data_IF_835323395151
#
_entry.id   IF_835323395151
#
_cell.length_a   1.000
_cell.length_b   1.000
_cell.length_c   1.000
_cell.angle_alpha   90.00
_cell.angle_beta   90.00
_cell.angle_gamma   90.00
#
_symmetry.space_group_name_H-M   'P 1'
#
loop_
_entity.id
_entity.type
_entity.pdbx_description
1 polymer ?
#
# COMPACT_ATOMS: atom_id res chain seq x y z
N UNK A 1 4.16 -84.55 -48.43
CA UNK A 1 2.68 -84.68 -48.74
C UNK A 1 2.78 -83.41 -49.29
N UNK A 2 1.92 -82.42 -50.37
CA UNK A 2 1.28 -81.66 -50.49
C UNK A 2 -0.12 -81.68 -49.68
N UNK A 3 -1.11 -80.89 -49.62
CA UNK A 3 -1.38 -79.28 -50.02
C UNK A 3 -1.11 -78.10 -49.48
N UNK A 4 -2.12 -76.81 -49.58
CA UNK A 4 -1.73 -75.92 -50.67
C UNK A 4 -2.45 -74.82 -50.70
N UNK A 5 -2.43 -74.06 -51.06
CA UNK A 5 -3.74 -72.85 -51.70
C UNK A 5 -3.70 -71.54 -50.70
N UNK A 6 -3.61 -70.21 -51.65
CA UNK A 6 -3.82 -68.95 -51.46
C UNK A 6 -5.49 -69.00 -51.50
N UNK A 7 -5.71 -67.81 -51.77
CA UNK A 7 -5.73 -66.59 -51.61
C UNK A 7 -6.79 -65.17 -50.60
N UNK A 8 -6.81 -63.94 -50.47
CA UNK A 8 -7.86 -63.08 -50.57
C UNK A 8 -9.23 -63.37 -50.04
N UNK A 9 -9.80 -62.80 -49.35
CA UNK A 9 -9.96 -61.27 -49.04
C UNK A 9 -10.32 -60.63 -47.32
N UNK A 10 -10.85 -59.67 -47.11
CA UNK A 10 -11.30 -58.73 -48.12
C UNK A 10 -11.42 -57.25 -47.08
N UNK A 11 -12.24 -56.30 -47.85
CA UNK A 11 -12.53 -54.76 -47.45
C UNK A 11 -13.58 -54.66 -46.73
N UNK A 12 -13.84 -54.16 -45.51
CA UNK A 12 -15.04 -53.94 -44.85
C UNK A 12 -14.95 -52.12 -44.59
N UNK A 13 -16.38 -51.65 -44.93
CA UNK A 13 -16.86 -50.39 -44.17
C UNK A 13 -16.50 -50.46 -42.47
N UNK A 14 -15.91 -49.03 -42.33
CA UNK A 14 -16.53 -48.15 -41.23
C UNK A 14 -17.28 -46.66 -41.53
N UNK A 15 -18.41 -46.74 -41.65
CA UNK A 15 -18.99 -45.33 -41.83
C UNK A 15 -18.60 -44.44 -41.33
N UNK A 16 -18.67 -42.67 -41.78
CA UNK A 16 -18.80 -41.64 -40.95
C UNK A 16 -19.90 -41.43 -40.05
N UNK A 17 -19.27 -40.82 -38.93
CA UNK A 17 -20.34 -40.00 -37.93
C UNK A 17 -19.95 -39.12 -37.70
N UNK A 18 -20.76 -37.94 -37.62
CA UNK A 18 -20.65 -36.61 -37.60
C UNK A 18 -20.08 -36.39 -35.99
N UNK A 19 -19.25 -35.87 -36.02
CA UNK A 19 -18.56 -35.20 -34.42
C UNK A 19 -19.31 -33.86 -34.87
N UNK A 20 -20.65 -33.67 -34.36
CA UNK A 20 -21.45 -32.47 -34.36
C UNK A 20 -20.24 -31.59 -33.51
N UNK A 21 -20.61 -30.25 -34.10
CA UNK A 21 -19.37 -29.45 -33.38
C UNK A 21 -20.22 -28.59 -31.88
N UNK A 22 -20.01 -29.25 -30.50
CA UNK A 22 -20.30 -28.10 -29.53
C UNK A 22 -19.66 -27.07 -29.99
N UNK A 23 -19.90 -25.82 -29.38
CA UNK A 23 -19.20 -24.70 -29.12
C UNK A 23 -18.88 -24.18 -28.16
N UNK A 24 -17.84 -24.02 -27.34
CA UNK A 24 -16.99 -24.16 -26.17
C UNK A 24 -17.55 -22.42 -25.75
N UNK A 25 -18.76 -22.25 -24.79
CA UNK A 25 -18.69 -21.15 -24.45
C UNK A 25 -17.43 -20.11 -23.37
N UNK A 26 -16.39 -19.47 -24.21
CA UNK A 26 -15.99 -18.46 -23.81
C UNK A 26 -15.04 -18.83 -22.62
N UNK A 27 -14.15 -19.14 -22.69
CA UNK A 27 -12.60 -18.92 -22.15
C UNK A 27 -12.27 -17.61 -22.00
N UNK A 28 -12.18 -16.54 -22.78
CA UNK A 28 -11.72 -15.42 -22.97
C UNK A 28 -12.07 -14.50 -21.88
N UNK A 29 -13.49 -14.87 -21.79
CA UNK A 29 -14.30 -13.71 -20.35
C UNK A 29 -13.60 -13.91 -18.93
N UNK A 30 -12.98 -15.16 -18.91
CA UNK A 30 -12.33 -15.05 -17.46
C UNK A 30 -10.57 -14.42 -17.51
N UNK A 31 -10.10 -14.21 -18.81
CA UNK A 31 -8.87 -13.59 -18.87
C UNK A 31 -8.73 -12.17 -17.98
N UNK A 32 -9.55 -11.73 -18.67
CA UNK A 32 -8.93 -10.04 -18.44
C UNK A 32 -9.86 -9.06 -17.14
N UNK A 33 -9.82 -10.22 -16.13
CA UNK A 33 -10.32 -10.09 -14.68
C UNK A 33 -9.06 -10.18 -13.53
N UNK A 34 -7.72 -10.49 -14.03
CA UNK A 34 -6.59 -10.64 -13.45
C UNK A 34 -5.45 -9.49 -13.70
N UNK A 35 -5.66 -8.79 -14.55
CA UNK A 35 -4.55 -7.73 -14.64
C UNK A 35 -4.91 -6.34 -13.79
N UNK A 36 -5.88 -6.40 -13.40
CA UNK A 36 -6.32 -4.91 -12.17
C UNK A 36 -6.18 -5.21 -11.20
N UNK A 37 -5.64 -6.21 -10.31
CA UNK A 37 -4.98 -6.95 -8.81
C UNK A 37 -4.01 -6.42 -8.31
N UNK A 38 -3.90 -5.21 -7.73
CA UNK A 38 -3.00 -4.32 -6.74
C UNK A 38 -2.02 -5.78 -5.89
N UNK A 39 -0.96 -5.58 -5.87
CA UNK A 39 -0.04 -6.62 -4.84
C UNK A 39 1.08 -6.07 -4.42
N UNK A 40 1.58 -6.39 -3.11
CA UNK A 40 2.41 -5.58 -2.30
C UNK A 40 3.12 -6.69 -1.91
N UNK A 41 4.32 -6.78 -2.03
CA UNK A 41 5.69 -7.22 -1.50
C UNK A 41 6.68 -6.92 -1.03
N UNK A 42 7.48 -7.30 -0.25
CA UNK A 42 8.69 -6.85 1.23
C UNK A 42 9.32 -7.71 0.94
N UNK A 43 10.36 -7.11 0.60
CA UNK A 43 11.77 -7.95 0.60
C UNK A 43 12.73 -6.91 1.79
N UNK A 44 13.16 -8.04 2.85
CA UNK A 44 14.68 -7.96 3.81
C UNK A 44 15.97 -8.32 3.55
N UNK A 45 16.73 -7.47 3.37
CA UNK A 45 18.04 -7.58 3.36
C UNK A 45 18.59 -7.94 4.19
N UNK A 46 19.36 -9.60 4.31
CA UNK A 46 19.64 -9.57 5.59
C UNK A 46 19.23 -9.11 7.03
N UNK A 47 17.82 -9.01 7.33
CA UNK A 47 17.35 -8.30 8.66
C UNK A 47 18.13 -8.77 9.83
N UNK A 48 18.32 -8.30 10.94
CA UNK A 48 19.19 -8.45 12.07
C UNK A 48 18.48 -8.89 13.32
N UNK A 49 17.34 -7.98 13.33
CA UNK A 49 16.33 -7.97 14.74
C UNK A 49 15.31 -8.44 14.35
N UNK A 50 14.84 -9.85 15.30
CA UNK A 50 13.30 -9.99 15.73
C UNK A 50 12.68 -9.17 15.69
N UNK A 51 12.25 -8.06 16.46
CA UNK A 51 11.90 -6.68 17.14
C UNK A 51 11.52 -6.28 15.72
N UNK A 52 12.50 -5.86 15.09
CA UNK A 52 12.10 -5.54 13.39
C UNK A 52 11.24 -5.96 12.51
N UNK A 53 11.54 -7.24 12.84
CA UNK A 53 10.66 -8.42 11.64
C UNK A 53 9.33 -8.46 12.54
N UNK A 54 9.21 -8.88 13.59
CA UNK A 54 7.65 -8.81 14.03
C UNK A 54 6.92 -7.34 14.04
N UNK A 55 7.44 -6.26 14.09
CA UNK A 55 7.21 -4.94 13.37
C UNK A 55 7.03 -4.51 12.13
N UNK A 56 7.71 -4.99 11.36
CA UNK A 56 7.36 -5.22 9.45
C UNK A 56 6.20 -6.13 9.34
N UNK A 57 6.07 -7.20 10.12
CA UNK A 57 4.82 -8.42 10.12
C UNK A 57 3.26 -7.70 10.63
N UNK A 58 3.79 -7.18 11.42
CA UNK A 58 2.90 -6.28 12.42
C UNK A 58 1.98 -4.94 11.02
N UNK A 59 2.98 -4.51 10.90
CA UNK A 59 2.96 -3.30 9.45
C UNK A 59 1.86 -3.90 8.07
N UNK A 60 2.55 -5.21 7.65
CA UNK A 60 1.98 -5.78 6.60
C UNK A 60 0.58 -6.38 6.74
N UNK A 61 0.30 -6.82 8.27
CA UNK A 61 -0.84 -7.09 8.47
C UNK A 61 -2.14 -6.35 9.10
N UNK A 62 -1.30 -4.24 8.48
CA UNK A 62 -2.09 -3.42 8.93
C UNK A 62 -2.24 -2.64 7.35
N UNK A 63 -1.50 -3.29 6.26
CA UNK A 63 -1.48 -2.14 5.33
C UNK A 63 -1.91 -3.09 4.04
N UNK A 64 -2.27 -4.52 4.08
CA UNK A 64 -2.88 -5.48 3.50
C UNK A 64 -1.42 -5.93 2.33
N UNK A 65 -0.19 -6.46 2.94
CA UNK A 65 0.73 -7.13 2.15
C UNK A 65 0.69 -8.31 2.17
N UNK A 66 1.00 -8.89 0.47
CA UNK A 66 0.64 -10.46 0.17
C UNK A 66 1.83 -11.28 0.54
N UNK A 67 2.89 -10.85 1.08
CA UNK A 67 4.17 -11.74 1.54
C UNK A 67 5.25 -10.82 1.61
N UNK A 68 6.11 -11.27 2.68
CA UNK A 68 7.49 -11.15 3.40
C UNK A 68 8.55 -12.42 2.67
N UNK A 69 9.61 -11.58 1.96
CA UNK A 69 11.05 -12.37 1.93
C UNK A 69 12.31 -11.73 2.37
N UNK A 70 12.55 -12.43 3.23
CA UNK A 70 13.76 -12.07 3.56
C UNK A 70 15.49 -12.77 2.83
N UNK A 71 16.81 -12.39 2.91
CA UNK A 71 17.76 -13.10 2.78
C UNK A 71 18.33 -13.25 4.00
N UNK A 72 19.88 -14.04 3.95
CA UNK A 72 20.56 -14.07 4.49
C UNK A 72 20.01 -14.62 6.29
N UNK A 73 20.99 -14.91 7.23
CA UNK A 73 20.39 -15.72 8.68
C UNK A 73 20.39 -15.27 9.58
N UNK A 74 20.52 -13.58 9.70
CA UNK A 74 20.62 -13.15 11.32
C UNK A 74 19.79 -13.18 12.00
N UNK A 75 18.35 -13.03 11.22
CA UNK A 75 17.08 -13.07 12.02
C UNK A 75 16.81 -15.06 12.15
N UNK A 76 17.24 -15.43 11.76
CA UNK A 76 17.13 -16.92 11.91
C UNK A 76 18.09 -17.20 12.89
N UNK A 77 18.88 -16.69 13.24
CA UNK A 77 19.67 -17.17 14.40
C UNK A 77 19.75 -16.15 15.81
N UNK A 78 19.46 -14.81 15.65
CA UNK A 78 18.43 -14.41 16.65
C UNK A 78 17.28 -14.51 16.86
N UNK A 79 16.68 -15.23 16.42
CA UNK A 79 15.06 -15.31 16.68
C UNK A 79 15.39 -17.24 17.55
N UNK A 80 15.86 -17.70 17.34
CA UNK A 80 16.30 -18.89 17.78
C UNK A 80 17.64 -18.97 19.26
N UNK A 81 17.88 -17.99 19.45
CA UNK A 81 18.46 -17.47 20.78
C UNK A 81 17.45 -16.70 21.80
N UNK A 82 16.50 -16.60 21.73
CA UNK A 82 15.58 -16.33 22.66
C UNK A 82 15.80 -15.00 22.65
N UNK A 83 16.07 -14.15 21.97
CA UNK A 83 16.17 -12.67 22.16
C UNK A 83 15.35 -12.06 21.90
N UNK A 84 14.86 -11.24 22.84
CA UNK A 84 13.72 -10.55 23.44
C UNK A 84 12.29 -10.86 22.53
N UNK A 85 11.38 -11.96 22.10
CA UNK A 85 10.33 -11.78 21.37
C UNK A 85 9.57 -10.87 21.92
N UNK A 86 9.55 -9.70 22.13
CA UNK A 86 8.36 -8.63 22.32
C UNK A 86 7.02 -9.03 21.19
N UNK A 87 5.90 -9.58 22.01
CA UNK A 87 4.87 -9.42 21.16
C UNK A 87 4.61 -8.14 20.62
N UNK A 88 4.94 -8.33 19.30
CA UNK A 88 4.70 -6.83 18.50
C UNK A 88 3.29 -7.79 17.73
N UNK A 89 3.17 -8.69 17.01
CA UNK A 89 1.91 -9.24 16.51
C UNK A 89 1.47 -9.66 18.16
N UNK A 90 0.14 -8.54 18.36
CA UNK A 90 -0.86 -8.61 18.99
C UNK A 90 -2.34 -8.91 18.46
N UNK A 91 -2.40 -9.31 16.88
CA UNK A 91 -3.42 -9.91 16.21
C UNK A 91 -2.48 -10.65 15.25
N UNK A 92 -3.16 -12.13 14.88
CA UNK A 92 -2.77 -13.16 14.24
C UNK A 92 -2.76 -12.72 12.61
N UNK A 93 -1.96 -11.77 12.37
CA UNK A 93 -1.28 -11.48 10.78
C UNK A 93 -0.20 -12.13 10.67
N UNK A 94 0.58 -13.04 11.76
CA UNK A 94 1.48 -14.05 10.90
C UNK A 94 0.79 -15.25 10.81
N UNK A 95 -0.47 -15.20 10.89
CA UNK A 95 -0.76 -16.58 10.86
C UNK A 95 -1.31 -16.50 8.90
N UNK A 96 -1.20 -15.35 8.20
CA UNK A 96 -1.80 -15.04 7.28
C UNK A 96 -0.65 -14.53 5.99
N UNK A 97 0.35 -13.91 6.79
CA UNK A 97 1.17 -13.24 5.38
C UNK A 97 2.42 -14.01 5.77
N UNK A 98 3.07 -14.78 4.33
CA UNK A 98 3.78 -15.56 4.50
C UNK A 98 5.50 -15.08 4.78
N UNK A 99 6.22 -15.63 5.57
CA UNK A 99 7.32 -14.59 5.71
C UNK A 99 8.55 -15.92 5.34
N UNK A 100 9.30 -15.56 4.70
CA UNK A 100 9.94 -16.70 3.40
C UNK A 100 11.33 -16.52 3.38
N UNK A 101 12.30 -16.91 3.86
CA UNK A 101 13.43 -16.97 3.85
C UNK A 101 14.02 -17.42 2.21
N UNK A 102 15.04 -16.68 1.42
CA UNK A 102 15.29 -16.81 0.19
C UNK A 102 16.33 -16.98 0.08
N UNK A 103 17.27 -17.05 -1.09
CA UNK A 103 18.51 -17.24 -1.19
C UNK A 103 19.17 -16.29 -2.17
N UNK A 104 17.98 -15.34 -2.72
CA UNK A 104 18.19 -14.41 -3.58
C UNK A 104 16.54 -13.51 -3.96
N UNK A 105 16.81 -12.27 -3.44
CA UNK A 105 15.14 -11.46 -3.57
C UNK A 105 14.74 -11.24 -4.98
N UNK A 106 16.12 -11.49 -5.96
CA UNK A 106 15.90 -11.03 -7.24
C UNK A 106 15.10 -12.29 -8.09
N UNK A 107 15.58 -13.12 -7.68
CA UNK A 107 14.56 -14.37 -7.49
C UNK A 107 13.49 -15.08 -7.19
N UNK A 108 13.06 -13.93 -6.28
CA UNK A 108 11.63 -14.07 -5.63
C UNK A 108 10.57 -13.77 -6.05
N UNK A 109 11.03 -12.15 -6.97
CA UNK A 109 9.95 -10.78 -7.24
C UNK A 109 9.11 -11.99 -8.50
N UNK A 110 7.22 -11.88 -7.64
CA UNK A 110 6.23 -12.02 -8.53
C UNK A 110 6.41 -11.75 -10.17
N UNK A 111 5.93 -12.68 -10.88
CA UNK A 111 5.89 -12.05 -12.56
C UNK A 111 5.08 -11.00 -12.95
N UNK A 112 5.46 -9.85 -13.20
CA UNK A 112 4.49 -8.39 -13.51
C UNK A 112 4.39 -7.50 -12.36
N UNK A 113 5.67 -7.63 -11.18
CA UNK A 113 5.93 -6.95 -10.60
C UNK A 113 7.15 -6.22 -10.27
N UNK A 114 6.78 -4.85 -9.85
CA UNK A 114 8.22 -3.95 -10.58
C UNK A 114 8.72 -3.74 -8.62
N UNK A 115 10.00 -3.75 -9.12
CA UNK A 115 11.16 -3.71 -8.00
C UNK A 115 11.33 -2.20 -7.88
N UNK A 116 11.23 -2.24 -6.55
CA UNK A 116 11.58 -1.04 -5.83
C UNK A 116 12.39 -0.90 -4.71
N UNK A 117 13.68 -0.33 -5.06
CA UNK A 117 14.45 -0.25 -3.72
C UNK A 117 14.20 1.10 -2.57
N UNK A 118 14.41 1.00 -1.54
CA UNK A 118 14.33 2.00 -0.68
C UNK A 118 15.32 2.08 0.59
N UNK A 119 16.46 2.84 0.44
CA UNK A 119 17.44 3.04 0.94
C UNK A 119 17.62 4.68 0.62
N UNK A 120 18.95 4.95 1.15
CA UNK A 120 19.62 6.70 1.53
C UNK A 120 20.47 6.59 -0.09
N UNK A 121 20.34 5.93 -0.95
CA UNK A 121 20.88 6.25 -2.03
C UNK A 121 21.06 7.67 -2.68
N UNK A 122 22.12 8.05 -3.16
CA UNK A 122 22.48 9.53 -3.98
C UNK A 122 21.63 9.56 -5.45
N UNK A 123 20.86 10.10 -5.92
CA UNK A 123 19.76 10.17 -6.79
C UNK A 123 18.42 9.34 -6.71
N UNK A 124 18.29 8.82 -5.74
CA UNK A 124 16.78 8.29 -5.11
C UNK A 124 15.64 9.27 -5.32
N UNK A 125 14.54 9.22 -5.93
CA UNK A 125 13.49 9.68 -5.55
C UNK A 125 12.53 10.30 -3.86
N UNK A 126 12.79 11.18 -3.51
CA UNK A 126 11.80 11.38 -2.60
C UNK A 126 10.60 10.41 -2.07
N UNK A 127 10.60 9.85 -1.13
CA UNK A 127 9.12 9.19 -1.33
C UNK A 127 7.51 9.64 -1.34
N UNK A 128 7.46 10.85 -0.61
CA UNK A 128 6.21 12.00 -1.01
C UNK A 128 5.87 12.10 -2.62
N UNK A 129 7.05 11.79 -3.23
CA UNK A 129 6.96 12.70 -4.67
C UNK A 129 6.96 10.96 -5.83
N UNK A 130 7.27 9.45 -4.58
CA UNK A 130 7.52 8.77 -5.97
C UNK A 130 5.59 8.08 -6.06
N UNK A 131 5.80 7.84 -6.87
CA UNK A 131 4.39 7.41 -7.60
C UNK A 131 4.42 5.83 -7.54
N UNK A 132 3.23 4.87 -6.58
CA UNK A 132 3.57 3.52 -6.23
C UNK A 132 2.55 2.52 -7.26
N UNK A 133 3.87 1.56 -8.02
CA UNK A 133 2.58 0.49 -9.40
C UNK A 133 2.26 -0.16 -8.14
N UNK A 134 0.66 -0.69 -9.02
CA UNK A 134 0.07 -1.53 -8.58
C UNK A 134 0.34 -2.47 -8.53
N UNK A 135 1.62 -3.26 -8.62
CA UNK A 135 2.26 -4.58 -7.97
C UNK A 135 3.77 -4.36 -8.12
N UNK A 136 4.01 -4.42 -6.57
CA UNK A 136 5.38 -3.68 -6.12
C UNK A 136 6.19 -4.66 -5.55
N UNK A 137 7.15 -4.69 -5.15
CA UNK A 137 7.95 -5.81 -4.66
C UNK A 137 9.67 -4.50 -3.89
N UNK A 138 8.64 -4.01 -2.62
CA UNK A 138 9.58 -2.80 -2.06
C UNK A 138 10.77 -3.53 -1.28
N UNK A 139 12.42 -3.60 -1.68
CA UNK A 139 13.48 -4.22 -1.04
C UNK A 139 14.09 -3.41 -0.17
N UNK A 140 14.18 -3.82 1.17
CA UNK A 140 14.58 -2.48 2.03
C UNK A 140 16.41 -3.24 2.80
N UNK A 141 17.19 -2.11 3.40
CA UNK A 141 18.25 -2.19 3.40
C UNK A 141 18.71 -3.48 4.67
N UNK A 142 19.61 -3.69 5.22
CA UNK A 142 19.73 -4.12 6.58
C UNK A 142 19.77 -2.83 7.42
N UNK A 143 20.29 -2.96 8.99
CA UNK A 143 19.78 -2.10 9.86
C UNK A 143 20.87 -1.43 9.69
N UNK A 144 21.95 -2.17 9.62
CA UNK A 144 23.46 -1.68 9.66
C UNK A 144 24.24 -1.47 8.02
N UNK A 145 24.12 -1.32 7.06
CA UNK A 145 24.30 -0.93 5.80
C UNK A 145 23.12 -0.73 4.87
N UNK A 146 23.71 -0.73 3.47
CA UNK A 146 22.58 -0.19 2.42
C UNK A 146 22.33 -1.55 1.68
N UNK A 147 21.23 -1.66 0.96
CA UNK A 147 20.79 -2.36 -0.09
C UNK A 147 22.65 -2.62 -1.37
N UNK A 148 22.67 -3.77 -1.83
CA UNK A 148 24.04 -3.95 -2.60
C UNK A 148 23.46 -3.20 -3.80
N UNK A 149 24.95 -3.38 -4.37
CA UNK A 149 24.78 -2.56 -5.77
C UNK A 149 23.65 -3.49 -6.90
N UNK A 150 24.49 -4.91 -6.78
CA UNK A 150 23.49 -5.44 -7.72
C UNK A 150 22.00 -5.88 -7.60
N UNK A 151 21.29 -5.52 -6.55
CA UNK A 151 20.03 -5.09 -6.06
C UNK A 151 19.40 -3.72 -7.21
N UNK A 152 20.36 -2.58 -6.60
CA UNK A 152 19.77 -1.68 -6.84
C UNK A 152 19.96 -1.35 -8.78
N UNK A 153 21.23 -2.03 -9.24
CA UNK A 153 21.47 -1.91 -10.66
C UNK A 153 19.84 -2.88 -11.47
N UNK A 154 19.14 -2.99 -10.60
CA UNK A 154 18.05 -4.03 -11.77
C UNK A 154 16.66 -3.27 -10.90
N UNK A 155 16.48 -2.32 -10.27
CA UNK A 155 15.68 -1.73 -9.78
C UNK A 155 14.78 -0.78 -10.42
N UNK A 156 13.55 -1.45 -10.60
CA UNK A 156 12.26 0.13 -11.46
C UNK A 156 12.34 0.96 -11.20
N UNK A 157 12.87 1.14 -10.06
CA UNK A 157 13.03 2.79 -8.93
C UNK A 157 13.93 2.48 -7.37
N UNK A 158 14.44 3.54 -7.26
CA UNK A 158 15.01 3.63 -6.02
C UNK A 158 14.62 4.88 -5.41
N UNK A 159 13.89 4.60 -4.02
CA UNK A 159 13.29 5.72 -3.44
C UNK A 159 13.49 5.63 -1.61
N UNK A 160 13.62 6.53 -1.35
CA UNK A 160 14.35 7.59 -0.02
C UNK A 160 13.45 8.14 0.62
N UNK A 161 13.32 7.68 2.15
CA UNK A 161 12.59 8.64 2.78
C UNK A 161 13.49 9.92 3.46
N UNK A 162 12.60 11.46 3.18
CA UNK A 162 13.47 12.25 3.40
C UNK A 162 13.63 12.87 5.10
N UNK A 163 14.25 11.93 5.73
CA UNK A 163 14.40 12.32 7.18
C UNK A 163 16.28 12.79 7.28
N UNK A 164 16.44 13.32 8.29
CA UNK A 164 17.58 14.07 8.90
C UNK A 164 18.29 12.33 9.97
N UNK A 165 19.10 11.89 8.55
CA UNK A 165 19.40 9.95 8.96
C UNK A 165 18.66 9.37 8.73
N UNK A 166 19.07 7.89 8.45
CA UNK A 166 18.36 6.92 8.56
C UNK A 166 17.55 6.55 9.40
N UNK A 167 16.42 6.07 8.84
CA UNK A 167 15.09 5.81 9.78
C UNK A 167 14.81 4.23 10.10
N UNK A 168 14.38 4.16 11.34
CA UNK A 168 14.89 2.71 11.86
C UNK A 168 13.42 1.32 10.73
N UNK A 169 13.99 0.26 10.32
CA UNK A 169 13.90 -0.57 9.82
C UNK A 169 12.52 -0.76 9.15
N UNK A 170 11.74 -0.84 10.19
CA UNK A 170 10.21 -1.52 10.58
C UNK A 170 9.34 -0.25 10.53
N UNK A 171 10.37 1.07 11.13
CA UNK A 171 9.73 1.75 10.54
C UNK A 171 9.38 2.76 9.64
N UNK A 172 10.37 2.58 8.87
CA UNK A 172 10.37 2.41 6.85
C UNK A 172 9.64 2.33 6.48
N UNK A 173 9.71 0.98 6.66
CA UNK A 173 8.32 0.14 5.83
C UNK A 173 7.07 0.53 6.58
N UNK A 174 6.68 0.84 7.93
CA UNK A 174 5.45 1.76 8.02
C UNK A 174 5.62 2.91 7.20
N UNK A 175 6.22 4.04 7.05
CA UNK A 175 6.16 5.16 6.40
C UNK A 175 5.61 4.96 4.76
N UNK A 176 6.34 3.78 4.28
CA UNK A 176 6.46 3.52 2.51
C UNK A 176 4.89 3.20 2.56
N UNK A 177 4.21 2.00 3.72
CA UNK A 177 3.07 1.36 3.37
C UNK A 177 1.95 2.37 3.74
N UNK A 178 2.12 3.53 4.77
CA UNK A 178 1.30 4.37 4.89
C UNK A 178 1.15 4.84 3.78
N UNK A 179 2.11 5.70 2.86
CA UNK A 179 2.21 6.80 2.16
C UNK A 179 1.79 6.34 0.87
N UNK A 180 1.98 4.98 0.72
CA UNK A 180 1.21 4.07 -0.56
C UNK A 180 -0.38 4.28 -0.53
N UNK A 181 -1.02 4.07 1.00
CA UNK A 181 -2.44 4.14 1.21
C UNK A 181 -2.96 5.23 1.65
N UNK A 182 -2.17 6.28 1.45
CA UNK A 182 -2.54 8.09 1.46
C UNK A 182 -2.49 8.35 0.51
N UNK A 183 -1.91 8.24 -0.83
CA UNK A 183 -1.93 8.26 -2.01
C UNK A 183 -2.90 7.07 -2.99
N UNK A 184 -2.94 6.19 -3.03
CA UNK A 184 -4.18 5.26 -3.18
C UNK A 184 -5.68 5.71 -2.97
N UNK A 185 -5.55 5.78 -1.72
CA UNK A 185 -6.87 6.83 -0.96
C UNK A 185 -7.38 8.66 -1.75
N UNK A 186 -6.20 9.00 -2.44
CA UNK A 186 -6.60 10.52 -2.66
C UNK A 186 -7.12 10.38 -4.68
N UNK A 187 -6.55 9.15 -5.13
CA UNK A 187 -6.57 8.30 -6.34
C UNK A 187 -8.39 7.79 -6.81
N UNK A 188 -8.30 7.42 -5.72
CA UNK A 188 -9.72 6.47 -5.40
C UNK A 188 -11.10 7.64 -4.66
N UNK A 189 -10.74 8.76 -4.19
CA UNK A 189 -11.43 9.84 -3.68
C UNK A 189 -11.81 10.33 -5.45
N UNK A 190 -10.92 10.97 -6.01
CA UNK A 190 -11.59 11.49 -6.97
C UNK A 190 -12.05 10.27 -8.59
N UNK A 191 -12.00 9.29 -8.11
CA UNK A 191 -12.58 7.97 -8.70
C UNK A 191 -13.77 7.57 -7.73
N UNK A 192 -14.67 8.00 -6.81
CA UNK A 192 -15.92 7.72 -6.49
C UNK A 192 -15.39 6.80 -5.23
N UNK A 193 -15.54 6.83 -4.36
CA UNK A 193 -16.33 6.34 -3.10
C UNK A 193 -15.12 5.14 -1.81
N UNK A 194 -15.74 5.18 -0.78
CA UNK A 194 -16.04 4.45 0.50
C UNK A 194 -15.07 2.95 0.50
N UNK A 195 -14.07 3.62 0.97
CA UNK A 195 -13.15 2.62 1.58
C UNK A 195 -12.58 3.17 2.94
N UNK A 196 -13.34 3.96 3.70
CA UNK A 196 -12.52 4.88 5.05
C UNK A 196 -14.07 4.75 5.83
N UNK A 197 -13.42 5.18 7.13
CA UNK A 197 -14.19 5.45 8.22
C UNK A 197 -14.74 4.55 8.82
N UNK A 198 -15.91 4.58 9.64
CA UNK A 198 -16.54 4.07 10.65
C UNK A 198 -16.77 2.94 10.75
N UNK A 199 -16.71 2.14 9.47
CA UNK A 199 -17.13 1.23 9.09
C UNK A 199 -15.77 0.40 9.14
N UNK A 200 -14.67 0.72 8.66
CA UNK A 200 -13.20 0.17 8.91
C UNK A 200 -13.06 -0.26 10.45
N UNK A 201 -13.15 1.14 11.25
CA UNK A 201 -12.99 0.91 12.41
C UNK A 201 -13.78 -0.13 13.31
N UNK A 202 -14.79 -0.15 12.99
CA UNK A 202 -15.48 -1.26 13.84
C UNK A 202 -15.22 -2.77 13.46
N UNK A 203 -14.95 -2.74 11.87
CA UNK A 203 -14.01 -4.42 11.54
C UNK A 203 -12.78 -4.23 12.06
N UNK A 204 -11.92 -3.32 12.48
CA UNK A 204 -10.70 -3.48 12.89
C UNK A 204 -10.51 -3.52 14.06
N UNK A 205 -11.04 -2.94 14.72
CA UNK A 205 -10.98 -2.62 16.29
C UNK A 205 -11.32 -3.53 17.16
N UNK A 206 -10.42 -4.10 18.55
CA UNK A 206 -10.63 -4.66 19.40
C UNK A 206 -11.60 -4.87 20.31
N UNK A 207 -11.98 -5.88 21.01
CA UNK A 207 -13.22 -6.12 21.71
C UNK A 207 -13.14 -5.34 22.81
N UNK A 208 -11.70 -4.75 23.38
CA UNK A 208 -11.26 -3.90 24.25
C UNK A 208 -11.41 -2.37 23.59
N UNK A 209 -11.31 -1.77 22.77
CA UNK A 209 -11.73 -0.57 21.87
C UNK A 209 -13.00 0.03 21.58
N UNK A 210 -13.60 0.41 22.73
CA UNK A 210 -14.82 0.64 22.79
C UNK A 210 -15.01 2.23 22.97
N UNK A 211 -14.04 2.63 22.77
CA UNK A 211 -13.65 4.89 22.85
C UNK A 211 -14.76 5.56 21.41
N UNK A 212 -15.15 6.17 21.32
CA UNK A 212 -16.14 6.89 20.43
C UNK A 212 -15.55 8.52 20.35
N UNK A 213 -15.60 9.48 19.05
CA UNK A 213 -15.02 10.54 19.03
C UNK A 213 -16.37 11.03 19.58
N UNK A 214 -16.15 12.16 20.44
CA UNK A 214 -16.95 13.65 20.75
C UNK A 214 -17.46 14.05 19.63
N UNK A 215 -18.93 13.60 19.53
CA UNK A 215 -19.99 14.64 19.00
C UNK A 215 -19.97 16.06 19.25
N UNK A 216 -19.58 17.04 18.20
CA UNK A 216 -19.40 18.73 18.99
C UNK A 216 -21.02 19.03 18.80
N UNK A 217 -21.40 19.36 20.24
CA UNK A 217 -22.33 20.36 20.67
C UNK A 217 -22.72 21.35 19.63
N UNK A 218 -24.01 21.48 18.83
CA UNK A 218 -24.23 22.68 18.36
C UNK A 218 -24.44 23.69 19.09
N UNK A 219 -23.99 24.94 19.07
CA UNK A 219 -23.67 26.19 19.77
C UNK A 219 -25.22 26.49 20.10
N UNK A 220 -25.79 26.47 21.09
CA UNK A 220 -27.39 26.91 21.57
C UNK A 220 -27.74 28.10 21.03
N UNK A 221 -28.53 28.41 20.21
CA UNK A 221 -29.14 29.84 19.97
C UNK A 221 -29.15 30.78 20.81
N UNK A 222 -28.92 31.87 20.55
CA UNK A 222 -29.32 33.06 21.85
C UNK A 222 -30.74 32.86 22.21
N UNK A 223 -31.05 33.09 23.13
CA UNK A 223 -32.55 33.21 23.82
C UNK A 223 -32.48 34.57 22.77
N UNK A 224 -33.96 34.69 22.29
CA UNK A 224 -34.34 36.44 22.25
C UNK A 224 -34.20 37.27 23.39
N UNK A 225 -33.51 38.29 23.33
CA UNK A 225 -33.86 39.55 24.16
C UNK A 225 -34.70 40.09 23.12
N UNK A 226 -35.88 40.61 23.82
CA UNK A 226 -36.90 41.30 23.65
C UNK A 226 -36.26 42.82 22.96
N UNK A 227 -36.26 43.78 22.25
CA UNK A 227 -35.71 45.06 21.74
C UNK A 227 -36.92 45.50 22.54
N UNK A 228 -37.18 46.40 23.78
CA UNK A 228 -37.75 47.49 24.32
C UNK A 228 -37.74 48.54 23.19
N UNK A 229 -38.61 48.72 22.44
CA UNK A 229 -38.54 50.36 21.92
C UNK A 229 -38.67 51.39 22.63
N UNK A 230 -37.27 52.35 22.68
CA UNK A 230 -37.96 53.29 22.63
C UNK A 230 -37.48 54.45 21.50
N UNK A 231 -38.56 55.31 21.11
CA UNK A 231 -38.11 56.53 19.79
C UNK A 231 -37.52 57.51 20.21
N UNK A 232 -36.74 58.12 19.08
CA UNK A 232 -36.28 59.32 19.09
C UNK A 232 -35.69 59.58 18.00
N UNK A 233 -36.36 61.28 17.06
CA UNK A 233 -35.80 61.75 16.11
C UNK A 233 -35.04 61.39 15.21
N UNK A 234 -35.35 61.64 13.99
CA UNK A 234 -34.80 61.77 12.16
C UNK A 234 -33.93 62.78 12.19
N UNK A 235 -32.84 63.00 11.90
CA UNK A 235 -32.19 63.86 10.71
C UNK A 235 -31.49 63.28 9.89
N UNK A 236 -31.59 63.67 8.53
CA UNK A 236 -31.47 63.37 7.41
C UNK A 236 -30.09 63.89 7.15
N UNK A 237 -29.37 62.59 6.16
CA UNK A 237 -27.86 63.43 5.73
C UNK A 237 -27.48 62.12 4.35
N UNK A 238 -27.89 62.85 3.02
CA UNK A 238 -27.37 62.25 1.83
C UNK A 238 -26.59 60.84 1.75
N UNK A 239 -26.83 60.02 0.94
CA UNK A 239 -25.99 58.88 0.09
C UNK A 239 -24.55 59.15 -0.27
N UNK A 240 -23.49 58.60 -0.52
CA UNK A 240 -22.22 59.21 -1.85
C UNK A 240 -21.95 57.71 -1.48
N UNK A 241 -21.47 56.97 -2.96
CA UNK A 241 -21.16 55.99 -3.64
C UNK A 241 -19.69 56.08 -3.08
N UNK A 242 -18.80 54.02 -3.54
CA UNK A 242 -17.90 53.89 -2.67
C UNK A 242 -16.56 54.49 -4.18
N UNK A 243 -14.93 54.61 -3.52
CA UNK A 243 -14.37 54.49 -4.00
C UNK A 243 -13.48 53.32 -3.91
N UNK A 244 -12.58 52.65 -5.01
CA UNK A 244 -11.96 51.23 -4.88
C UNK A 244 -10.49 51.95 -4.70
N UNK A 245 -9.76 50.62 -4.51
CA UNK A 245 -8.46 50.06 -4.40
C UNK A 245 -7.54 49.17 -3.77
N UNK A 246 -7.22 48.13 -4.72
CA UNK A 246 -6.59 47.00 -4.90
C UNK A 246 -4.81 47.20 -4.99
N UNK A 247 -3.57 46.14 -5.03
CA UNK A 247 -3.57 45.80 -3.80
C UNK A 247 -1.73 45.58 -3.97
N UNK A 248 -1.36 46.35 -2.26
CA UNK A 248 0.21 46.09 -2.50
C UNK A 248 0.92 45.55 -0.91
N UNK A 249 1.58 45.01 -0.38
CA UNK A 249 3.05 44.27 -1.38
C UNK A 249 3.11 43.14 -0.11
N UNK A 250 3.92 42.42 -0.72
CA UNK A 250 4.83 41.22 -0.09
C UNK A 250 5.90 41.94 0.87
N UNK A 251 5.80 40.92 2.30
CA UNK A 251 7.06 40.80 3.04
C UNK A 251 6.89 39.56 4.15
N UNK A 252 7.66 38.75 3.64
CA UNK A 252 8.02 37.70 4.69
C UNK A 252 9.17 36.99 4.97
N UNK A 253 9.64 37.54 5.90
CA UNK A 253 11.17 37.28 6.13
C UNK A 253 10.76 37.05 8.33
N UNK A 254 11.08 35.41 8.19
CA UNK A 254 11.40 34.87 9.77
C UNK A 254 12.46 33.99 9.75
N UNK A 255 13.76 34.74 10.22
CA UNK A 255 14.90 34.03 10.44
C UNK A 255 14.89 33.18 11.65
N UNK A 256 15.11 32.03 11.82
CA UNK A 256 15.11 31.39 12.60
C UNK A 256 16.59 31.24 12.69
N UNK A 257 17.35 31.79 13.69
CA UNK A 257 18.62 31.04 14.28
C UNK A 257 18.49 30.08 14.97
N UNK A 258 19.56 29.23 14.95
CA UNK A 258 19.07 27.56 16.00
C UNK A 258 20.15 27.84 17.22
N UNK A 259 19.64 26.93 18.22
CA UNK A 259 20.53 26.74 19.60
C UNK A 259 20.54 25.19 20.40
#
# INVERSE_FOLDING_TARGET
MLPSSQPMTDNEHVTNTEVTSVEMPSAELACEQTLNASAVFIGLVNPKTPVNVGGIMRASGCYGVDGVFYTGRRYELAARSGAVQYHVDTKDAGERIPLTGVTSLLAAIPAGTQLICVDLVVGATPLPEFVHPAKAFYVFGPEDGTIGQEIIDKADAVVYVPTVGCMNLAASVNVLLYDRLAKSHREAADLTSSIGGDALIRQSRDNNNRTRVKVARESRKPRHIEASCVEASCVEASCVEPSSLEPSSSDNTIVVTAA
#
